data_IF_229211956348
#
_entry.id   IF_229211956348
#
_cell.length_a   1.000
_cell.length_b   1.000
_cell.length_c   1.000
_cell.angle_alpha   90.00
_cell.angle_beta   90.00
_cell.angle_gamma   90.00
#
_symmetry.space_group_name_H-M   'P 1'
#
loop_
_entity.id
_entity.type
_entity.pdbx_description
1 polymer ?
#
# COMPACT_ATOMS: atom_id res chain seq x y z
N UNK A 1 -17.84 -10.95 2.34
CA UNK A 1 -17.22 -11.59 2.04
C UNK A 1 -16.93 -11.84 0.36
N UNK A 2 -16.16 -12.83 0.41
CA UNK A 2 -15.88 -13.14 -1.10
C UNK A 2 -16.72 -13.94 -2.15
N UNK A 3 -18.01 -14.37 -1.24
CA UNK A 3 -18.69 -15.68 -1.81
C UNK A 3 -20.12 -14.84 -2.04
N UNK A 4 -20.79 -14.99 -2.73
CA UNK A 4 -22.19 -14.58 -2.67
C UNK A 4 -23.57 -15.50 -1.90
N UNK A 5 -22.29 -17.01 -2.35
CA UNK A 5 -23.81 -17.59 -1.87
C UNK A 5 -22.24 -19.20 -1.09
N UNK A 6 -21.98 -18.41 0.11
CA UNK A 6 -21.27 -19.60 0.79
C UNK A 6 -21.86 -21.12 0.90
N UNK A 7 -21.10 -21.86 1.08
CA UNK A 7 -20.97 -23.53 1.21
C UNK A 7 -20.64 -24.12 1.96
N UNK A 8 -20.98 -24.88 3.36
CA UNK A 8 -20.20 -25.44 4.33
C UNK A 8 -18.67 -25.61 4.13
N UNK A 9 -18.33 -25.01 3.44
CA UNK A 9 -16.48 -25.63 3.21
C UNK A 9 -15.64 -23.80 3.37
N UNK A 10 -16.90 -23.09 3.25
CA UNK A 10 -16.12 -21.47 2.89
C UNK A 10 -16.85 -21.11 4.46
N UNK A 11 -16.82 -21.78 5.33
CA UNK A 11 -17.56 -21.40 7.07
C UNK A 11 -16.99 -21.80 7.68
N UNK A 12 -15.91 -21.25 8.62
CA UNK A 12 -15.20 -21.16 9.67
C UNK A 12 -15.90 -22.38 10.68
N UNK A 13 -14.64 -23.38 11.27
CA UNK A 13 -15.70 -24.13 12.54
C UNK A 13 -15.75 -23.16 13.94
N UNK A 14 -15.30 -22.20 13.58
CA UNK A 14 -15.71 -21.25 15.38
C UNK A 14 -15.86 -20.30 14.84
N UNK A 15 -17.59 -19.86 15.51
CA UNK A 15 -18.19 -19.32 15.43
C UNK A 15 -18.96 -18.33 16.49
N UNK A 16 -19.67 -17.27 16.62
CA UNK A 16 -20.52 -16.90 17.63
C UNK A 16 -21.93 -16.85 17.84
N UNK A 17 -22.28 -17.32 18.93
CA UNK A 17 -23.67 -17.35 18.97
C UNK A 17 -24.42 -15.99 19.48
N UNK A 18 -24.99 -15.66 18.55
CA UNK A 18 -25.52 -14.42 18.62
C UNK A 18 -27.26 -14.07 18.34
N UNK A 19 -27.76 -12.75 19.69
CA UNK A 19 -28.92 -12.76 19.27
C UNK A 19 -29.20 -11.72 18.71
N UNK A 20 -30.46 -11.51 17.95
CA UNK A 20 -30.94 -10.40 16.97
C UNK A 20 -31.54 -9.49 17.78
N UNK A 21 -31.18 -8.03 17.50
CA UNK A 21 -31.81 -7.14 18.82
C UNK A 21 -32.78 -6.07 17.76
N UNK A 22 -32.37 -6.30 16.31
CA UNK A 22 -33.22 -5.63 15.72
C UNK A 22 -33.13 -5.79 13.91
N UNK A 23 -33.98 -6.10 13.23
CA UNK A 23 -33.89 -6.29 11.75
C UNK A 23 -34.62 -5.17 11.01
N UNK A 24 -34.01 -4.74 10.01
CA UNK A 24 -34.42 -3.38 9.12
C UNK A 24 -34.37 -3.66 7.87
N UNK A 25 -35.73 -3.69 7.11
CA UNK A 25 -35.55 -3.89 5.43
C UNK A 25 -35.72 -2.73 5.05
N UNK A 26 -34.09 -2.63 4.52
CA UNK A 26 -34.08 -1.05 3.25
C UNK A 26 -35.01 -1.17 2.56
N UNK A 27 -35.26 -0.36 1.59
CA UNK A 27 -36.15 0.34 -0.03
C UNK A 27 -35.22 -0.38 -0.84
N UNK A 28 -34.42 -0.78 -0.94
CA UNK A 28 -33.74 -1.53 -1.61
C UNK A 28 -33.67 -3.07 -1.93
N UNK A 29 -34.20 -3.57 -1.03
CA UNK A 29 -34.69 -5.16 -0.74
C UNK A 29 -33.62 -5.50 0.27
N UNK A 30 -32.89 -5.06 0.53
CA UNK A 30 -31.47 -5.46 1.40
C UNK A 30 -32.45 -5.35 2.87
N UNK A 31 -31.53 -6.47 3.90
CA UNK A 31 -32.09 -6.63 4.70
C UNK A 31 -30.47 -6.08 5.89
N UNK A 32 -31.15 -4.98 7.26
CA UNK A 32 -29.68 -4.93 7.62
C UNK A 32 -30.16 -5.75 9.29
N UNK A 33 -29.37 -6.53 9.45
CA UNK A 33 -29.38 -7.18 10.91
C UNK A 33 -28.49 -6.60 12.14
N UNK A 34 -28.90 -5.98 13.55
CA UNK A 34 -28.29 -5.67 14.32
C UNK A 34 -28.18 -7.23 15.03
N UNK A 35 -26.76 -7.69 15.56
CA UNK A 35 -26.68 -8.96 16.44
C UNK A 35 -25.84 -8.12 17.49
N UNK A 36 -26.26 -9.44 18.93
CA UNK A 36 -24.93 -9.39 20.18
C UNK A 36 -24.56 -10.53 20.12
N UNK A 37 -23.46 -10.78 20.29
CA UNK A 37 -22.70 -11.91 20.32
C UNK A 37 -22.55 -12.22 21.78
N UNK A 38 -22.69 -13.49 22.28
CA UNK A 38 -22.74 -14.33 23.15
C UNK A 38 -22.33 -14.93 23.98
N UNK A 39 -22.02 -16.24 22.85
CA UNK A 39 -20.54 -16.68 23.59
C UNK A 39 -20.03 -17.53 22.19
N UNK A 40 -18.89 -17.87 22.28
CA UNK A 40 -18.43 -18.82 21.02
C UNK A 40 -18.79 -19.98 21.49
N UNK A 41 -18.82 -20.54 19.91
CA UNK A 41 -19.10 -21.45 19.49
C UNK A 41 -17.96 -22.52 18.71
N UNK A 42 -18.05 -23.71 18.80
CA UNK A 42 -17.57 -24.72 17.91
C UNK A 42 -18.78 -25.54 17.01
N UNK A 43 -18.86 -25.26 15.66
CA UNK A 43 -19.22 -26.38 14.79
C UNK A 43 -18.98 -27.56 14.97
N UNK A 44 -19.96 -28.47 15.13
CA UNK A 44 -19.71 -29.95 15.46
C UNK A 44 -19.93 -30.47 14.01
N UNK A 45 -21.39 -30.40 13.51
CA UNK A 45 -21.95 -30.80 12.19
C UNK A 45 -22.41 -30.01 11.31
N UNK A 46 -22.54 -30.13 10.57
CA UNK A 46 -23.57 -28.79 9.38
C UNK A 46 -24.95 -29.91 8.63
N UNK A 47 -26.32 -29.08 9.08
CA UNK A 47 -27.34 -29.97 8.58
C UNK A 47 -27.24 -29.29 7.20
N UNK A 48 -28.36 -30.14 6.14
CA UNK A 48 -28.67 -29.38 5.08
C UNK A 48 -29.59 -29.42 4.75
N UNK A 49 -30.28 -28.14 5.27
CA UNK A 49 -31.57 -27.64 4.90
C UNK A 49 -31.65 -26.84 4.11
N UNK A 50 -32.59 -27.07 2.85
CA UNK A 50 -33.08 -26.45 1.20
C UNK A 50 -33.16 -25.55 1.54
N UNK A 51 -33.34 -24.39 2.44
CA UNK A 51 -33.96 -22.60 3.13
C UNK A 51 -32.54 -22.44 3.55
N UNK A 52 -31.79 -22.65 4.14
CA UNK A 52 -31.18 -22.06 5.30
C UNK A 52 -29.94 -23.44 5.95
N UNK A 53 -28.14 -22.64 5.62
CA UNK A 53 -27.36 -23.33 6.80
C UNK A 53 -27.60 -23.47 7.97
N UNK A 54 -28.07 -24.91 8.53
CA UNK A 54 -27.73 -24.97 10.03
C UNK A 54 -26.81 -25.92 10.79
N UNK A 55 -26.43 -25.91 11.98
CA UNK A 55 -25.42 -26.98 12.51
C UNK A 55 -25.69 -26.91 13.58
N UNK A 56 -25.07 -28.28 14.53
CA UNK A 56 -25.12 -28.29 15.82
C UNK A 56 -23.99 -27.61 16.45
N UNK A 57 -23.73 -27.54 17.41
CA UNK A 57 -22.47 -26.52 18.35
C UNK A 57 -22.39 -26.82 19.65
N UNK A 58 -21.08 -26.70 20.06
CA UNK A 58 -20.75 -26.55 21.35
C UNK A 58 -20.23 -25.23 22.19
N UNK A 59 -21.01 -25.35 23.13
CA UNK A 59 -20.78 -23.94 23.56
C UNK A 59 -18.76 -23.54 24.00
N UNK A 60 -18.71 -23.17 23.50
CA UNK A 60 -17.01 -22.64 24.25
C UNK A 60 -16.46 -21.75 25.52
N UNK A 61 -15.62 -22.50 26.45
CA UNK A 61 -15.71 -21.86 27.55
C UNK A 61 -14.06 -21.23 27.75
N UNK A 62 -13.82 -19.86 28.26
CA UNK A 62 -12.61 -19.25 27.94
C UNK A 62 -11.97 -19.87 29.22
N UNK A 63 -10.54 -20.29 28.80
CA UNK A 63 -9.35 -20.59 29.83
C UNK A 63 -9.00 -19.51 30.63
N UNK A 64 -8.92 -18.99 31.80
CA UNK A 64 -8.38 -18.04 32.98
C UNK A 64 -7.58 -19.25 33.52
N UNK A 65 -6.45 -18.57 33.42
CA UNK A 65 -6.00 -18.92 34.60
C UNK A 65 -5.62 -18.47 35.93
N UNK A 66 -6.26 -19.24 36.88
CA UNK A 66 -7.19 -18.47 38.34
C UNK A 66 -5.90 -17.62 38.89
N UNK A 67 -4.33 -18.22 38.86
CA UNK A 67 -3.25 -17.67 39.20
C UNK A 67 -2.45 -16.55 38.47
N UNK A 68 -2.85 -15.97 37.21
CA UNK A 68 -2.36 -15.21 36.78
C UNK A 68 -3.20 -14.14 36.89
N UNK A 69 -2.62 -12.68 37.03
CA UNK A 69 -3.02 -11.33 37.02
C UNK A 69 -3.03 -11.10 35.62
N UNK A 70 -3.84 -11.08 34.61
CA UNK A 70 -3.90 -10.62 33.21
C UNK A 70 -4.04 -9.18 33.03
N UNK A 71 -4.39 -8.61 33.96
CA UNK A 71 -4.68 -7.10 34.10
C UNK A 71 -3.37 -6.13 33.33
N UNK A 72 -2.25 -6.06 33.85
CA UNK A 72 -1.07 -5.76 33.47
C UNK A 72 -0.75 -5.97 31.89
N UNK A 73 -1.18 -7.23 30.93
CA UNK A 73 -1.08 -7.33 29.54
C UNK A 73 -1.83 -6.67 29.51
N UNK A 74 -3.36 -6.88 29.83
CA UNK A 74 -4.27 -6.06 28.93
C UNK A 74 -4.13 -4.62 28.85
N UNK A 75 -3.64 -4.16 29.91
CA UNK A 75 -3.53 -2.53 29.79
C UNK A 75 -2.04 -2.45 29.12
N UNK A 76 -1.21 -2.83 28.74
CA UNK A 76 0.14 -2.66 28.27
C UNK A 76 -0.72 -2.74 26.73
N UNK A 77 -2.01 -3.88 26.19
CA UNK A 77 -2.25 -3.82 24.89
C UNK A 77 -3.27 -2.66 24.54
N UNK A 78 -4.01 -2.00 25.72
CA UNK A 78 -4.84 -0.64 25.53
C UNK A 78 -3.30 0.27 25.15
N UNK A 79 -2.10 0.28 26.10
CA UNK A 79 -1.21 1.23 25.54
C UNK A 79 -0.62 1.38 24.67
N UNK A 80 -0.55 -0.35 23.41
CA UNK A 80 -0.20 0.10 22.32
C UNK A 80 -1.17 0.25 21.26
N UNK A 81 -2.65 -0.22 22.04
CA UNK A 81 -3.30 0.42 20.72
C UNK A 81 -3.60 1.70 21.06
N UNK A 82 -3.33 2.54 21.58
CA UNK A 82 -3.19 4.04 22.15
C UNK A 82 -2.41 4.52 21.05
N UNK A 83 -0.74 3.94 20.94
CA UNK A 83 0.25 4.51 20.27
C UNK A 83 -0.19 4.28 19.03
N UNK A 84 -0.72 2.69 18.33
CA UNK A 84 -1.38 2.87 16.90
C UNK A 84 -2.23 3.56 16.65
N UNK A 85 -2.89 4.23 17.41
CA UNK A 85 -4.66 4.98 16.66
C UNK A 85 -3.79 6.35 16.86
N UNK A 86 -2.28 6.71 17.35
CA UNK A 86 -1.77 8.36 16.91
C UNK A 86 -1.06 8.13 16.07
N UNK A 87 -1.12 7.22 15.20
CA UNK A 87 0.04 7.35 14.22
C UNK A 87 -1.12 6.92 12.98
N UNK A 88 -2.20 6.28 13.19
CA UNK A 88 -3.08 5.86 12.36
C UNK A 88 -4.63 6.83 12.19
N UNK A 89 -4.60 7.48 13.11
CA UNK A 89 -6.27 7.84 13.49
C UNK A 89 -7.58 7.13 12.90
N UNK A 90 -7.35 5.83 12.96
CA UNK A 90 -8.56 5.24 12.31
C UNK A 90 -9.93 5.33 13.34
N UNK A 91 -9.21 4.91 15.42
CA UNK A 91 -9.58 4.52 16.53
C UNK A 91 -10.26 6.10 16.72
N UNK A 92 -11.04 6.16 17.36
CA UNK A 92 -11.71 7.54 18.05
C UNK A 92 -11.21 7.49 19.34
N UNK A 93 -10.98 8.40 19.86
CA UNK A 93 -10.63 8.87 21.56
C UNK A 93 -11.61 8.17 22.42
N UNK A 94 -12.71 8.11 21.99
CA UNK A 94 -13.91 8.06 22.84
C UNK A 94 -13.82 6.22 22.69
N UNK A 95 -13.56 5.53 22.06
CA UNK A 95 -13.70 4.05 21.60
C UNK A 95 -12.45 3.49 22.84
N UNK A 96 -11.33 3.95 22.37
CA UNK A 96 -9.82 3.69 23.63
C UNK A 96 -10.42 3.56 25.27
N UNK A 97 -11.15 5.25 25.14
CA UNK A 97 -12.24 5.41 26.65
C UNK A 97 -12.52 4.25 27.07
N UNK A 98 -13.55 3.45 26.47
CA UNK A 98 -14.60 2.93 26.51
C UNK A 98 -13.98 1.77 26.87
N UNK A 99 -12.73 1.00 25.68
CA UNK A 99 -12.01 -0.12 26.55
C UNK A 99 -11.24 0.00 28.30
N UNK A 100 -10.61 1.17 28.03
CA UNK A 100 -10.43 1.76 29.36
C UNK A 100 -10.80 1.49 30.60
N UNK A 101 -12.37 1.22 30.37
CA UNK A 101 -13.35 1.59 31.53
C UNK A 101 -13.41 -0.39 32.31
N UNK A 102 -12.90 -1.16 30.64
CA UNK A 102 -13.47 -2.57 31.31
C UNK A 102 -13.05 -2.87 32.57
N UNK A 103 -12.80 -3.79 33.17
CA UNK A 103 -12.06 -4.76 34.15
C UNK A 103 -11.92 -6.24 33.86
N UNK A 104 -12.49 -6.53 32.84
CA UNK A 104 -12.16 -8.17 31.89
C UNK A 104 -11.15 -8.02 31.18
N UNK A 105 -10.34 -8.74 31.36
CA UNK A 105 -9.06 -9.02 30.25
C UNK A 105 -9.59 -9.67 29.04
N UNK A 106 -10.42 -10.53 29.10
CA UNK A 106 -11.17 -11.29 27.95
C UNK A 106 -11.76 -10.29 27.26
N UNK A 107 -12.70 -9.30 27.50
CA UNK A 107 -13.38 -8.42 27.42
C UNK A 107 -12.64 -7.49 26.66
N UNK A 108 -11.89 -7.10 27.08
CA UNK A 108 -10.60 -5.72 26.68
C UNK A 108 -10.37 -6.36 25.31
N UNK A 109 -9.39 -8.06 25.21
CA UNK A 109 -9.26 -8.57 24.10
C UNK A 109 -9.85 -8.35 23.00
N UNK A 110 -11.20 -8.83 23.14
CA UNK A 110 -12.07 -8.70 21.92
C UNK A 110 -12.15 -7.39 21.95
N UNK A 111 -12.70 -6.57 22.48
CA UNK A 111 -12.82 -4.91 21.74
C UNK A 111 -11.11 -4.99 21.64
N UNK A 112 -10.34 -5.05 21.40
CA UNK A 112 -9.30 -3.98 20.82
C UNK A 112 -8.92 -5.02 19.68
N UNK A 113 -9.55 -6.58 19.47
CA UNK A 113 -9.37 -7.39 18.58
C UNK A 113 -10.43 -6.66 17.05
N UNK A 114 -11.79 -6.27 17.35
CA UNK A 114 -12.58 -5.87 16.31
C UNK A 114 -12.09 -4.40 15.93
N UNK A 115 -11.19 -4.21 16.07
CA UNK A 115 -10.57 -1.92 16.13
C UNK A 115 -9.16 -2.60 15.00
N UNK A 116 -8.62 -4.11 15.24
CA UNK A 116 -7.67 -4.32 14.41
C UNK A 116 -7.90 -3.99 13.12
N UNK A 117 -6.79 -3.06 12.31
CA UNK A 117 -6.71 -3.72 10.65
C UNK A 117 -6.28 -5.13 10.46
N UNK A 118 -6.63 -6.56 10.79
CA UNK A 118 -6.24 -7.62 10.56
C UNK A 118 -6.73 -8.33 8.98
N UNK A 119 -6.47 -9.19 8.57
CA UNK A 119 -6.60 -9.68 7.46
C UNK A 119 -8.26 -10.67 8.57
N UNK A 120 -9.44 -10.97 7.86
CA UNK A 120 -9.84 -12.17 8.35
C UNK A 120 -9.39 -13.32 9.08
N UNK A 121 -8.60 -14.04 8.38
CA UNK A 121 -7.64 -15.58 9.21
C UNK A 121 -6.97 -14.76 10.35
N UNK A 122 -6.37 -14.25 10.45
CA UNK A 122 -6.03 -13.20 11.68
C UNK A 122 -7.13 -13.18 12.93
N UNK A 123 -7.85 -12.29 12.37
CA UNK A 123 -9.14 -12.29 13.07
C UNK A 123 -9.68 -13.41 13.73
N UNK A 124 -10.02 -14.58 12.87
CA UNK A 124 -10.48 -15.78 13.36
C UNK A 124 -10.08 -16.26 14.17
N UNK A 125 -8.19 -16.14 13.89
CA UNK A 125 -7.48 -16.91 14.73
C UNK A 125 -7.11 -16.44 16.15
N UNK A 126 -7.54 -15.24 16.56
CA UNK A 126 -7.52 -14.86 17.68
C UNK A 126 -8.89 -14.94 18.46
N UNK A 127 -10.00 -15.15 17.33
CA UNK A 127 -11.24 -15.49 17.74
C UNK A 127 -11.25 -16.89 18.15
N UNK A 128 -10.75 -18.18 17.93
CA UNK A 128 -10.27 -19.11 17.87
C UNK A 128 -9.32 -19.61 19.40
N UNK A 129 -8.85 -18.44 20.02
CA UNK A 129 -7.88 -18.74 20.88
C UNK A 129 -8.38 -18.43 22.16
N UNK A 130 -8.85 -19.61 22.85
CA UNK A 130 -9.90 -19.29 24.16
C UNK A 130 -9.07 -19.17 25.22
N UNK A 131 -7.52 -18.98 25.26
CA UNK A 131 -6.60 -18.71 26.41
C UNK A 131 -6.50 -17.23 26.52
N UNK A 132 -6.59 -16.51 27.08
CA UNK A 132 -6.85 -14.82 27.13
C UNK A 132 -5.58 -14.64 27.08
N UNK A 133 -4.35 -15.18 27.64
CA UNK A 133 -3.02 -14.85 28.09
C UNK A 133 -2.29 -14.58 26.34
N UNK A 134 -2.58 -16.01 25.89
CA UNK A 134 -2.54 -16.37 24.05
C UNK A 134 -3.24 -15.29 23.28
N UNK A 135 -4.52 -15.15 23.52
CA UNK A 135 -5.12 -14.20 22.47
C UNK A 135 -4.45 -12.77 23.09
N UNK A 136 -4.11 -12.58 24.11
CA UNK A 136 -4.12 -10.82 24.01
C UNK A 136 -2.43 -10.68 23.86
N UNK A 137 -1.41 -11.86 23.87
CA UNK A 137 -0.15 -11.98 23.13
C UNK A 137 -0.10 -11.90 21.88
N UNK A 138 -1.15 -12.32 21.04
CA UNK A 138 -1.15 -12.68 19.70
C UNK A 138 -1.71 -11.36 19.19
N UNK A 139 -3.00 -10.40 19.68
CA UNK A 139 -3.18 -9.19 19.27
C UNK A 139 -2.04 -8.06 19.58
N UNK A 140 -1.39 -8.56 20.75
CA UNK A 140 -0.14 -7.66 20.84
C UNK A 140 0.72 -7.67 19.61
N UNK A 141 1.34 -9.07 19.16
CA UNK A 141 2.00 -9.39 17.98
C UNK A 141 1.42 -8.98 16.78
N UNK A 142 0.04 -8.27 16.83
CA UNK A 142 -0.56 -8.12 15.36
C UNK A 142 -0.19 -6.37 15.56
N UNK A 143 -0.64 -5.65 16.56
CA UNK A 143 -0.64 -4.39 16.73
C UNK A 143 0.75 -3.83 16.12
N UNK A 144 1.85 -4.85 16.82
CA UNK A 144 3.36 -4.73 16.56
C UNK A 144 3.62 -4.81 14.96
N UNK A 145 3.21 -5.45 14.40
CA UNK A 145 3.66 -5.59 12.57
C UNK A 145 2.88 -4.27 12.14
N UNK A 146 1.31 -4.25 12.56
CA UNK A 146 0.72 -2.96 11.85
C UNK A 146 1.43 -1.82 12.22
N UNK A 147 2.20 -1.61 13.44
CA UNK A 147 3.02 -0.83 13.53
C UNK A 147 4.17 -0.21 12.64
N UNK A 148 4.49 -1.67 12.40
CA UNK A 148 5.74 -1.50 11.91
C UNK A 148 5.59 -1.24 9.88
N UNK A 149 4.37 -1.85 9.47
CA UNK A 149 3.94 -1.31 8.03
C UNK A 149 3.70 -0.05 8.24
N UNK A 150 3.03 0.45 9.17
CA UNK A 150 2.90 1.87 8.76
C UNK A 150 3.87 2.66 9.00
N UNK A 151 5.12 2.49 9.86
CA UNK A 151 6.66 3.22 9.81
C UNK A 151 7.55 2.68 8.72
N UNK A 152 6.80 1.69 7.81
CA UNK A 152 7.79 1.12 6.72
C UNK A 152 7.41 2.27 5.51
N UNK A 153 5.70 2.83 5.42
CA UNK A 153 4.63 3.27 4.45
C UNK A 153 5.30 4.66 4.67
N UNK A 154 5.31 4.95 6.19
CA UNK A 154 5.77 6.48 6.44
C UNK A 154 6.87 6.99 5.64
N UNK A 155 7.80 5.82 6.09
CA UNK A 155 9.17 6.27 5.28
C UNK A 155 9.55 6.14 3.79
N UNK A 156 8.28 5.14 3.14
CA UNK A 156 8.85 5.38 1.81
C UNK A 156 7.78 6.53 1.20
N UNK A 157 6.85 6.61 1.58
CA UNK A 157 6.09 8.04 1.33
C UNK A 157 6.63 9.35 1.43
N UNK A 158 7.37 9.42 2.66
CA UNK A 158 9.06 10.66 2.79
C UNK A 158 9.48 10.44 1.48
N UNK A 159 10.72 9.46 1.12
CA UNK A 159 11.28 9.35 0.11
C UNK A 159 10.61 9.68 -1.03
N UNK A 160 9.60 9.41 -1.17
CA UNK A 160 8.78 9.36 -2.38
C UNK A 160 8.67 11.39 -2.78
N UNK A 161 8.06 11.57 -1.71
CA UNK A 161 8.28 12.95 -1.73
C UNK A 161 9.20 13.77 -2.02
N UNK A 162 10.23 13.54 -1.24
CA UNK A 162 11.31 14.51 -1.22
C UNK A 162 11.96 13.99 -2.93
N UNK A 163 11.94 13.06 -3.37
CA UNK A 163 12.53 12.68 -4.85
C UNK A 163 11.58 13.63 -5.81
N UNK A 164 10.35 12.96 -5.64
CA UNK A 164 9.72 14.40 -6.40
C UNK A 164 9.61 15.77 -6.62
N UNK A 165 10.00 16.21 -5.33
CA UNK A 165 10.30 17.53 -5.40
C UNK A 165 11.72 18.04 -5.58
N UNK A 166 12.62 17.15 -5.49
CA UNK A 166 13.64 17.14 -6.48
C UNK A 166 13.48 17.04 -7.83
N UNK A 167 12.90 16.19 -8.50
CA UNK A 167 12.66 16.37 -9.81
C UNK A 167 12.07 17.30 -10.65
N UNK A 168 10.88 18.14 -9.81
CA UNK A 168 10.02 19.25 -10.07
C UNK A 168 11.43 20.60 -9.79
N UNK A 169 11.56 20.63 -8.91
CA UNK A 169 13.04 21.79 -9.01
C UNK A 169 13.95 21.57 -9.96
N UNK A 170 14.22 20.27 -10.25
CA UNK A 170 15.08 19.96 -11.09
C UNK A 170 14.70 20.57 -12.77
N UNK A 171 13.56 20.02 -12.94
CA UNK A 171 12.60 20.29 -14.28
C UNK A 171 12.25 22.15 -14.33
N UNK A 172 11.93 22.51 -13.52
CA UNK A 172 12.06 24.16 -13.48
C UNK A 172 13.31 24.69 -13.97
N UNK A 173 14.53 24.58 -12.68
CA UNK A 173 15.70 24.80 -12.96
C UNK A 173 16.31 24.76 -14.51
N UNK A 174 15.60 23.49 -15.51
CA UNK A 174 16.13 23.51 -16.71
C UNK A 174 15.22 24.11 -17.26
N UNK A 175 13.98 24.69 -17.42
CA UNK A 175 13.18 25.37 -18.01
C UNK A 175 13.80 26.86 -18.27
N UNK A 176 14.25 26.95 -17.10
CA UNK A 176 14.50 28.35 -16.67
C UNK A 176 15.80 28.77 -17.36
N UNK A 177 16.54 27.31 -17.27
CA UNK A 177 17.90 27.58 -18.44
C UNK A 177 17.80 27.56 -19.80
N UNK A 178 16.84 26.99 -20.40
CA UNK A 178 16.29 27.15 -21.39
C UNK A 178 15.42 28.43 -22.10
N UNK A 179 14.83 29.32 -21.43
CA UNK A 179 14.22 30.35 -21.43
C UNK A 179 15.22 31.43 -21.38
N UNK A 180 16.51 31.64 -20.41
CA UNK A 180 17.92 32.42 -20.71
C UNK A 180 18.71 32.20 -22.15
N UNK A 181 18.96 30.90 -22.62
CA UNK A 181 19.20 30.54 -23.35
C UNK A 181 18.50 31.03 -24.69
N UNK A 182 17.27 30.85 -24.59
CA UNK A 182 16.49 31.35 -25.74
C UNK A 182 16.78 33.19 -25.55
N UNK A 183 16.60 33.69 -24.41
CA UNK A 183 16.59 35.25 -24.71
C UNK A 183 18.17 35.69 -25.04
N UNK A 184 19.37 35.08 -24.59
CA UNK A 184 20.62 35.01 -24.92
C UNK A 184 20.72 34.94 -26.50
N UNK A 185 20.32 34.61 -27.21
CA UNK A 185 20.10 34.21 -28.85
C UNK A 185 21.17 32.84 -28.88
N UNK A 186 21.05 31.77 -27.97
CA UNK A 186 21.50 30.57 -28.04
C UNK A 186 21.31 29.27 -28.65
N UNK A 187 19.56 29.38 -28.54
CA UNK A 187 19.17 28.29 -29.01
C UNK A 187 18.42 28.68 -30.51
N UNK A 188 18.92 29.23 -31.07
CA UNK A 188 18.51 29.65 -32.32
C UNK A 188 19.63 28.44 -33.46
N UNK A 189 20.30 28.56 -32.84
CA UNK A 189 21.26 27.80 -33.81
C UNK A 189 21.51 26.20 -33.28
N UNK A 190 20.37 25.39 -32.19
CA UNK A 190 20.82 24.42 -32.47
C UNK A 190 19.97 23.41 -33.11
N UNK A 191 19.18 24.68 -33.93
CA UNK A 191 17.83 24.19 -34.90
C UNK A 191 18.49 23.75 -36.30
N UNK A 192 19.34 25.27 -36.50
CA UNK A 192 19.76 25.12 -37.74
C UNK A 192 21.18 24.56 -37.85
N UNK A 193 21.88 24.41 -36.66
CA UNK A 193 23.02 23.44 -36.71
C UNK A 193 22.88 21.69 -36.95
N UNK A 194 21.85 21.26 -36.63
CA UNK A 194 21.83 19.82 -37.19
C UNK A 194 21.07 19.88 -38.61
N UNK A 195 20.22 20.94 -38.68
CA UNK A 195 19.97 20.96 -40.25
C UNK A 195 21.54 21.26 -41.16
N UNK A 196 22.24 21.97 -40.73
CA UNK A 196 23.49 22.25 -41.50
C UNK A 196 24.34 20.91 -41.20
N UNK A 197 24.15 20.18 -40.49
CA UNK A 197 25.30 19.12 -40.68
C UNK A 197 24.53 17.32 -41.38
N UNK A 198 23.28 17.59 -41.38
CA UNK A 198 22.59 17.15 -42.26
C UNK A 198 22.82 17.20 -44.37
N UNK A 199 22.74 18.72 -43.96
CA UNK A 199 23.16 19.04 -45.34
C UNK A 199 24.83 18.88 -45.65
N UNK A 200 25.47 18.98 -44.95
CA UNK A 200 27.02 18.37 -45.10
C UNK A 200 27.19 17.01 -45.10
N UNK A 201 26.58 16.41 -44.88
CA UNK A 201 26.77 14.84 -44.66
C UNK A 201 26.22 14.07 -46.07
N UNK A 202 25.06 14.69 -46.51
CA UNK A 202 24.62 14.49 -47.94
C UNK A 202 25.76 15.22 -49.18
N UNK A 203 26.19 16.51 -48.79
CA UNK A 203 27.34 16.99 -49.71
C UNK A 203 28.58 16.28 -49.46
N UNK A 204 28.94 15.26 -48.23
CA UNK A 204 30.07 15.46 -48.61
C UNK A 204 30.48 13.77 -49.44
N UNK A 205 29.66 13.21 -50.44
CA UNK A 205 29.77 12.61 -51.30
C UNK A 205 29.94 10.93 -50.37
N UNK A 206 30.15 10.50 -49.07
CA UNK A 206 30.77 9.57 -48.77
C UNK A 206 29.63 8.58 -49.27
N UNK A 207 30.66 7.25 -48.56
CA UNK A 207 30.03 5.85 -49.06
C UNK A 207 28.94 5.96 -48.15
N UNK A 208 27.61 4.84 -49.06
CA UNK A 208 26.42 4.94 -48.50
C UNK A 208 26.91 4.19 -46.94
N UNK A 209 27.16 3.25 -46.82
CA UNK A 209 27.35 2.38 -45.50
C UNK A 209 27.97 3.65 -44.46
N UNK A 210 28.83 4.53 -44.53
CA UNK A 210 29.31 5.54 -43.92
C UNK A 210 28.47 6.70 -43.65
N UNK A 211 27.35 6.85 -44.73
CA UNK A 211 26.45 7.97 -44.41
C UNK A 211 25.38 7.76 -43.82
N UNK A 212 24.50 6.52 -44.12
CA UNK A 212 24.12 5.45 -42.71
C UNK A 212 24.33 5.87 -41.49
N UNK A 213 25.90 5.68 -41.13
CA UNK A 213 25.95 6.05 -39.89
C UNK A 213 26.16 7.10 -39.60
N UNK A 214 26.78 7.92 -40.36
CA UNK A 214 26.52 9.45 -39.86
C UNK A 214 25.34 9.87 -39.43
N UNK A 215 24.28 9.66 -40.30
CA UNK A 215 23.01 9.75 -40.25
C UNK A 215 22.51 9.38 -38.93
N UNK A 216 22.24 8.30 -38.64
CA UNK A 216 22.08 7.86 -37.28
C UNK A 216 22.85 8.15 -35.97
N UNK A 217 23.99 8.85 -36.14
CA UNK A 217 25.02 9.56 -35.10
C UNK A 217 24.49 10.95 -35.20
N UNK A 218 23.80 11.39 -35.71
CA UNK A 218 23.01 13.18 -36.15
C UNK A 218 21.46 12.87 -35.40
N UNK A 219 21.11 11.71 -35.76
CA UNK A 219 19.53 11.38 -35.18
C UNK A 219 20.01 11.01 -33.78
N UNK A 220 20.84 10.94 -33.18
CA UNK A 220 21.37 10.49 -31.78
C UNK A 220 21.40 12.10 -31.15
N UNK A 221 22.51 12.54 -31.89
CA UNK A 221 22.91 14.14 -31.63
C UNK A 221 21.54 14.97 -31.43
N UNK A 222 20.38 14.82 -32.05
CA UNK A 222 19.34 15.50 -32.25
C UNK A 222 18.48 15.11 -30.89
N UNK A 223 18.40 14.10 -30.22
CA UNK A 223 18.25 13.80 -29.01
C UNK A 223 18.81 13.92 -28.11
N UNK A 224 20.10 14.45 -27.45
CA UNK A 224 20.88 14.51 -26.66
C UNK A 224 20.64 16.14 -26.38
N UNK A 225 21.37 16.47 -24.95
CA UNK A 225 21.05 17.90 -24.63
C UNK A 225 22.39 18.46 -24.89
N UNK A 226 22.10 19.64 -25.52
CA UNK A 226 23.04 20.28 -26.71
C UNK A 226 25.13 20.32 -25.21
N UNK A 227 24.49 20.90 -24.18
CA UNK A 227 25.77 20.72 -23.53
C UNK A 227 26.26 19.59 -22.67
N UNK A 228 25.68 18.02 -23.46
CA UNK A 228 26.77 17.22 -22.62
C UNK A 228 27.79 16.79 -23.58
N UNK A 229 28.68 16.31 -22.94
CA UNK A 229 29.83 15.84 -23.28
C UNK A 229 29.90 14.87 -24.29
N UNK A 230 29.16 14.34 -24.13
CA UNK A 230 28.81 13.07 -25.25
C UNK A 230 28.36 13.93 -25.89
N UNK A 231 27.24 15.07 -26.07
CA UNK A 231 27.02 15.68 -27.63
C UNK A 231 28.03 16.07 -28.41
N UNK A 232 29.17 16.73 -27.36
CA UNK A 232 30.17 17.25 -28.23
C UNK A 232 31.30 16.38 -28.78
N UNK A 233 31.00 15.05 -28.31
CA UNK A 233 32.15 14.39 -28.69
C UNK A 233 31.39 13.93 -30.02
N UNK A 234 30.03 13.58 -30.30
CA UNK A 234 29.23 12.99 -31.26
C UNK A 234 29.38 14.71 -32.47
N UNK A 235 28.95 15.47 -31.88
CA UNK A 235 29.64 16.53 -32.66
C UNK A 235 30.76 16.86 -33.55
N UNK A 236 31.96 16.52 -32.64
CA UNK A 236 33.14 16.36 -33.21
C UNK A 236 33.40 15.25 -34.53
N UNK A 237 32.88 14.18 -34.18
CA UNK A 237 33.03 13.27 -34.95
C UNK A 237 32.08 12.98 -36.12
N UNK A 238 31.07 13.64 -35.86
CA UNK A 238 30.28 13.92 -37.28
C UNK A 238 31.22 15.01 -38.33
N UNK A 239 32.09 16.13 -38.02
CA UNK A 239 32.52 16.92 -37.88
C UNK A 239 33.66 16.49 -38.78
N UNK A 240 34.25 15.73 -38.30
CA UNK A 240 35.83 15.04 -38.49
C UNK A 240 34.92 13.91 -39.87
N UNK A 241 34.23 13.82 -39.85
CA UNK A 241 33.52 12.51 -40.82
C UNK A 241 33.10 13.26 -42.20
N UNK A 242 32.36 14.90 -42.38
CA UNK A 242 32.45 15.43 -42.97
C UNK A 242 33.61 15.95 -43.80
N UNK A 243 35.03 16.52 -42.68
CA UNK A 243 35.97 17.04 -44.05
C UNK A 243 36.87 15.65 -44.10
N UNK A 244 36.34 14.54 -43.72
CA UNK A 244 37.47 13.87 -45.27
C UNK A 244 37.24 14.00 -46.57
N UNK A 245 38.29 13.75 -46.94
CA UNK A 245 38.22 13.71 -48.80
C UNK A 245 37.63 12.42 -49.33
N UNK A 246 36.58 11.93 -49.33
CA UNK A 246 35.71 10.85 -49.65
C UNK A 246 35.98 10.63 -51.18
#
# INVERSE_FOLDING_TARGET
>A
SEVDDPKKNDIFNYGCESSILQLLKLPDGTVKVLVEGVSRVKINEFHDNNEYLSCSYEKLIETLNKDEDLMPLALNSIKKLEKLTSINKKISNETINNIKILKDPSKISDNIASHLNATISEKQQVFETLDVKKRLNLINKIMDNETSIIGVEKRIRGRVKTQMEKTQREYYLNEQLKAIQKELGEIEDGKDETSSLNKAIIRSKMPKDVEKKCMSELKKLKNMSPMSAEATVVRNYLDWMIDLPW
#
